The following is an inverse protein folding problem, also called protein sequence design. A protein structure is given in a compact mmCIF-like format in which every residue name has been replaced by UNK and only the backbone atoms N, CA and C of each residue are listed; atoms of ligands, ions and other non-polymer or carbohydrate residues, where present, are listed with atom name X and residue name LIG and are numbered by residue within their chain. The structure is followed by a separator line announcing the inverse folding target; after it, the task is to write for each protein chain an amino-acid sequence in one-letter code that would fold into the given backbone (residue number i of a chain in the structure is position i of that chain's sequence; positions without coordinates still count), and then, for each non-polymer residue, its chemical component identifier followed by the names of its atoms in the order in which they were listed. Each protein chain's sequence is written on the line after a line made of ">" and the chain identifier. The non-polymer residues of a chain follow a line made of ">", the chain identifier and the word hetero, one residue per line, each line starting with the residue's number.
data_IF_213595140492
#
_entry.id   IF_213595140492
#
_cell.length_a   1.000
_cell.length_b   1.000
_cell.length_c   1.000
_cell.angle_alpha   90.00
_cell.angle_beta   90.00
_cell.angle_gamma   90.00
#
_symmetry.space_group_name_H-M   'P 1'
#
loop_
_entity.id
_entity.type
_entity.pdbx_description
1 polymer ?
#
# COMPACT_ATOMS: atom_id res chain seq x y z
N UNK A 1 -26.04 12.11 -5.71
CA UNK A 1 -26.48 11.11 -5.00
C UNK A 1 -25.51 9.88 -4.79
N UNK A 2 -24.82 9.42 -3.52
CA UNK A 2 -23.73 8.84 -3.68
C UNK A 2 -24.57 7.35 -3.41
N UNK A 3 -24.08 6.44 -3.70
CA UNK A 3 -24.67 4.55 -3.87
C UNK A 3 -23.54 3.82 -3.57
N UNK A 4 -23.91 3.11 -2.80
CA UNK A 4 -23.03 1.51 -2.17
C UNK A 4 -22.72 0.70 -3.53
N UNK A 5 -21.92 0.52 -3.58
CA UNK A 5 -21.37 -0.64 -4.93
C UNK A 5 -19.98 -1.46 -4.42
N UNK A 6 -20.24 -2.97 -5.33
CA UNK A 6 -18.88 -3.49 -5.28
C UNK A 6 -18.65 -4.17 -6.41
N UNK A 7 -17.07 -3.97 -6.64
CA UNK A 7 -16.64 -4.05 -7.66
C UNK A 7 -16.64 -5.69 -8.03
N UNK A 8 -16.97 -6.09 -9.16
CA UNK A 8 -17.07 -7.37 -9.95
C UNK A 8 -16.74 -7.66 -10.97
N UNK A 9 -15.92 -7.00 -11.82
CA UNK A 9 -14.78 -6.71 -12.56
C UNK A 9 -13.87 -5.71 -12.97
N UNK A 10 -12.53 -5.74 -13.43
CA UNK A 10 -11.71 -4.89 -13.05
C UNK A 10 -10.71 -4.81 -14.53
N UNK A 11 -10.94 -6.42 -15.69
CA UNK A 11 -10.59 -6.73 -16.53
C UNK A 11 -11.48 -5.45 -17.96
N UNK A 12 -11.14 -4.85 -18.19
CA UNK A 12 -12.25 -3.91 -19.12
C UNK A 12 -11.63 -4.58 -20.36
N UNK A 13 -12.83 -4.86 -21.32
CA UNK A 13 -12.53 -5.62 -22.78
C UNK A 13 -11.62 -4.54 -23.83
N UNK A 14 -11.61 -3.39 -23.89
CA UNK A 14 -11.00 -2.50 -24.55
C UNK A 14 -9.66 -1.80 -23.88
N UNK A 15 -9.37 -2.56 -22.72
CA UNK A 15 -8.24 -1.86 -21.61
C UNK A 15 -8.40 -0.94 -21.22
N UNK A 16 -9.69 -0.23 -21.19
CA UNK A 16 -9.95 1.16 -20.55
C UNK A 16 -9.78 0.94 -18.66
N UNK A 17 -9.13 1.62 -18.22
CA UNK A 17 -8.85 2.25 -16.91
C UNK A 17 -10.72 2.23 -16.01
N UNK A 18 -10.97 1.61 -16.20
CA UNK A 18 -12.69 0.89 -15.81
C UNK A 18 -12.79 -0.20 -14.99
N UNK A 19 -13.47 -0.28 -13.62
CA UNK A 19 -14.07 -1.00 -12.99
C UNK A 19 -15.53 -1.50 -13.03
N UNK A 20 -15.93 -2.53 -13.21
CA UNK A 20 -17.41 -3.11 -13.13
C UNK A 20 -17.98 -2.90 -12.24
N UNK A 21 -18.76 -2.37 -11.29
CA UNK A 21 -19.58 -1.93 -10.37
C UNK A 21 -21.10 -2.91 -10.56
N UNK A 22 -21.01 -3.16 -9.15
CA UNK A 22 -22.70 -3.69 -8.54
C UNK A 22 -23.09 -2.61 -7.80
N UNK A 23 -24.54 -2.02 -7.82
CA UNK A 23 -24.84 -1.26 -6.61
C UNK A 23 -25.78 -2.23 -6.06
N UNK A 24 -25.60 -2.06 -4.54
CA UNK A 24 -26.17 -2.93 -3.42
C UNK A 24 -27.27 -1.74 -3.10
N UNK A 25 -28.64 -1.81 -2.62
CA UNK A 25 -28.96 -3.46 -3.07
C UNK A 25 -29.60 -3.64 -5.14
N UNK A 26 -29.60 -2.63 -4.85
CA UNK A 26 -30.27 -2.31 -6.67
C UNK A 26 -30.24 -2.89 -7.61
N UNK A 27 -28.76 -3.95 -7.78
CA UNK A 27 -28.09 -4.31 -9.12
C UNK A 27 -27.93 -5.88 -8.67
N UNK A 28 -28.34 -6.42 -7.36
CA UNK A 28 -28.49 -7.77 -7.08
C UNK A 28 -29.04 -8.67 -8.24
N UNK A 29 -29.96 -8.57 -8.59
CA UNK A 29 -30.44 -9.41 -9.87
C UNK A 29 -29.80 -9.05 -11.00
N UNK A 30 -28.55 -8.59 -11.27
CA UNK A 30 -28.21 -8.22 -12.79
C UNK A 30 -27.04 -8.96 -12.96
N UNK A 31 -26.99 -9.44 -14.19
CA UNK A 31 -26.11 -10.87 -14.45
C UNK A 31 -24.98 -10.00 -14.94
N UNK A 32 -23.82 -10.17 -14.32
CA UNK A 32 -22.42 -9.37 -14.26
C UNK A 32 -21.78 -8.63 -15.28
N UNK A 33 -22.10 -9.86 -16.73
CA UNK A 33 -22.06 -8.90 -17.71
C UNK A 33 -23.00 -7.89 -18.61
N UNK A 34 -23.52 -7.66 -17.67
CA UNK A 34 -25.11 -6.70 -18.16
C UNK A 34 -24.48 -5.12 -17.24
N UNK A 35 -23.57 -5.57 -16.05
CA UNK A 35 -23.56 -4.47 -14.90
C UNK A 35 -22.33 -2.98 -16.13
N UNK A 36 -22.41 -1.74 -15.86
CA UNK A 36 -21.85 -0.59 -16.08
C UNK A 36 -20.27 -1.00 -15.55
N UNK A 37 -19.80 -0.13 -16.46
CA UNK A 37 -18.33 0.19 -16.22
C UNK A 37 -18.41 1.65 -15.88
N UNK A 38 -17.64 1.35 -14.29
CA UNK A 38 -17.24 2.68 -13.52
C UNK A 38 -15.78 3.14 -13.75
N UNK A 39 -15.94 4.90 -14.21
CA UNK A 39 -15.08 5.55 -13.94
C UNK A 39 -14.11 5.64 -12.51
N UNK A 40 -13.36 5.91 -12.32
CA UNK A 40 -12.67 6.51 -11.58
C UNK A 40 -12.39 7.96 -11.19
N UNK A 41 -12.82 8.69 -10.24
CA UNK A 41 -12.36 9.80 -9.63
C UNK A 41 -10.79 10.17 -9.07
N UNK A 42 -10.23 10.62 -9.93
CA UNK A 42 -8.42 10.32 -9.67
C UNK A 42 -8.23 11.92 -9.14
N UNK A 43 -7.04 11.85 -7.99
CA UNK A 43 -6.77 12.76 -7.25
C UNK A 43 -5.76 13.46 -8.61
N UNK A 44 -5.88 14.72 -8.70
CA UNK A 44 -4.82 15.42 -9.42
C UNK A 44 -3.41 14.51 -9.23
N UNK A 45 -2.43 15.08 -10.06
CA UNK A 45 -1.14 14.64 -10.37
C UNK A 45 -1.40 12.74 -10.32
N UNK A 46 -2.29 12.14 -11.21
CA UNK A 46 -2.24 11.16 -11.71
C UNK A 46 -2.10 9.51 -10.87
N UNK A 47 -1.90 9.83 -9.42
CA UNK A 47 -1.77 9.04 -8.43
C UNK A 47 -3.19 7.67 -8.87
N UNK A 48 -2.60 6.44 -9.02
CA UNK A 48 -3.88 5.66 -9.07
C UNK A 48 -3.40 4.86 -8.54
N UNK A 49 -5.11 4.00 -7.77
CA UNK A 49 -4.64 2.91 -6.62
C UNK A 49 -5.88 2.12 -7.25
N UNK A 50 -5.56 0.90 -7.91
CA UNK A 50 -6.51 -0.47 -8.67
C UNK A 50 -7.56 -0.92 -7.34
N UNK A 51 -8.88 -1.56 -8.05
CA UNK A 51 -9.88 -1.56 -6.89
C UNK A 51 -9.54 -3.32 -7.85
N UNK A 52 -10.21 -4.16 -6.38
CA UNK A 52 -10.04 -5.55 -6.46
C UNK A 52 -11.38 -6.39 -6.87
N UNK A 53 -11.65 -7.58 -7.63
CA UNK A 53 -12.74 -7.78 -7.30
C UNK A 53 -13.38 -8.13 -5.79
N UNK A 54 -14.74 -7.61 -5.20
CA UNK A 54 -15.22 -7.91 -4.09
C UNK A 54 -15.24 -6.39 -3.25
N UNK A 55 -13.85 -5.48 -3.75
CA UNK A 55 -13.66 -3.98 -3.21
C UNK A 55 -15.36 -3.51 -3.02
N UNK A 56 -15.57 -2.68 -1.60
CA UNK A 56 -16.81 -2.41 -1.44
C UNK A 56 -16.54 -0.65 -1.46
N UNK A 57 -16.96 0.08 -2.71
CA UNK A 57 -16.83 1.69 -3.24
C UNK A 57 -18.14 2.49 -2.98
N UNK A 58 -17.57 3.74 -2.71
CA UNK A 58 -19.13 4.56 -3.14
C UNK A 58 -18.89 5.25 -4.86
N UNK A 59 -19.90 5.08 -5.29
CA UNK A 59 -20.77 5.67 -6.94
C UNK A 59 -21.69 6.66 -6.77
N UNK A 60 -21.12 7.60 -8.12
CA UNK A 60 -22.08 8.78 -8.29
C UNK A 60 -22.11 8.75 -9.52
N UNK A 61 -23.52 9.10 -9.96
CA UNK A 61 -23.89 9.24 -11.35
C UNK A 61 -23.85 10.93 -11.73
N UNK A 62 -22.51 11.11 -12.21
CA UNK A 62 -22.24 12.83 -12.71
C UNK A 62 -23.27 13.09 -14.01
N UNK A 63 -23.15 12.07 -14.57
CA UNK A 63 -24.24 12.64 -16.36
C UNK A 63 -25.24 12.19 -16.55
N UNK A 64 -25.82 13.28 -17.30
CA UNK A 64 -27.78 13.07 -17.17
C UNK A 64 -27.78 12.48 -18.49
N UNK A 65 -28.96 11.61 -18.43
CA UNK A 65 -29.40 11.24 -19.71
C UNK A 65 -29.89 12.09 -20.41
N UNK A 66 -30.94 11.76 -21.54
CA UNK A 66 -31.55 12.61 -22.06
C UNK A 66 -32.89 13.52 -21.90
N UNK A 67 -33.35 12.43 -20.69
CA UNK A 67 -34.72 13.03 -20.19
C UNK A 67 -34.19 14.15 -18.66
N UNK A 68 -32.46 14.10 -18.47
CA UNK A 68 -32.47 15.02 -17.10
C UNK A 68 -32.08 13.97 -16.59
N UNK A 69 -32.48 12.66 -16.40
CA UNK A 69 -32.26 12.03 -15.03
C UNK A 69 -30.95 11.46 -15.02
N UNK A 70 -30.03 10.76 -13.80
CA UNK A 70 -28.88 10.40 -13.46
C UNK A 70 -28.61 9.67 -14.57
N UNK A 71 -27.43 9.14 -15.74
CA UNK A 71 -27.25 8.16 -16.32
C UNK A 71 -26.59 7.11 -15.66
N UNK A 72 -27.23 6.01 -15.48
CA UNK A 72 -26.73 5.03 -14.57
C UNK A 72 -25.87 3.68 -14.99
N UNK A 73 -25.80 4.32 -16.24
CA UNK A 73 -25.32 3.33 -17.16
C UNK A 73 -23.13 4.08 -17.19
N UNK A 74 -23.08 5.01 -17.01
CA UNK A 74 -21.92 6.32 -16.68
C UNK A 74 -21.76 6.17 -15.17
N UNK A 75 -21.42 5.46 -14.52
CA UNK A 75 -21.16 5.62 -12.85
C UNK A 75 -19.71 6.06 -12.49
N UNK A 76 -19.19 6.71 -11.92
CA UNK A 76 -18.00 7.02 -10.98
C UNK A 76 -17.64 6.74 -9.62
N UNK A 77 -16.68 6.04 -9.73
CA UNK A 77 -15.79 5.43 -8.06
C UNK A 77 -15.60 6.61 -7.73
N UNK A 78 -16.17 7.24 -6.72
CA UNK A 78 -15.46 8.39 -5.84
C UNK A 78 -14.96 8.24 -4.72
N UNK A 79 -14.52 6.51 -4.09
CA UNK A 79 -13.67 6.35 -2.82
C UNK A 79 -14.51 4.91 -2.60
N UNK A 80 -13.41 4.58 -2.06
CA UNK A 80 -13.74 2.86 -0.76
C UNK A 80 -15.08 3.51 0.06
N UNK A 81 -15.89 2.26 0.46
CA UNK A 81 -16.49 2.05 1.25
C UNK A 81 -16.17 1.27 2.73
N UNK A 82 -15.82 2.07 3.32
CA UNK A 82 -15.85 1.44 5.05
C UNK A 82 -17.11 0.52 4.59
N UNK A 83 -16.71 -1.04 5.61
CA UNK A 83 -17.69 -1.78 5.74
C UNK A 83 -17.32 -2.73 7.09
N UNK A 84 -17.44 -3.59 7.94
CA UNK A 84 -17.41 -4.40 8.51
C UNK A 84 -18.38 -5.59 8.52
N UNK A 85 -18.67 -6.35 7.85
CA UNK A 85 -19.16 -7.44 7.66
C UNK A 85 -18.78 -8.73 9.28
N UNK A 86 -19.42 -8.93 9.62
CA UNK A 86 -19.43 -9.85 10.84
C UNK A 86 -18.77 -8.93 12.31
N UNK A 87 -18.48 -7.55 12.35
CA UNK A 87 -17.68 -6.77 13.08
C UNK A 87 -16.77 -6.63 12.78
N UNK A 88 -16.02 -7.09 11.53
CA UNK A 88 -14.44 -7.24 11.12
C UNK A 88 -14.33 -5.98 10.15
N UNK A 89 -13.96 -4.95 10.52
CA UNK A 89 -13.42 -4.03 9.68
C UNK A 89 -12.55 -4.57 8.15
N UNK A 90 -12.65 -3.84 6.94
CA UNK A 90 -12.17 -4.13 5.54
C UNK A 90 -11.21 -3.37 5.33
N UNK A 91 -10.59 -2.55 6.82
CA UNK A 91 -9.66 -2.24 6.74
C UNK A 91 -8.26 -2.76 6.97
N UNK A 92 -6.97 -2.55 7.10
CA UNK A 92 -5.89 -3.45 7.27
C UNK A 92 -5.87 -3.52 9.05
N UNK A 93 -5.40 -4.74 9.16
CA UNK A 93 -5.06 -4.78 10.88
C UNK A 93 -4.48 -3.84 11.91
N UNK A 94 -3.58 -3.73 11.08
CA UNK A 94 -2.79 -2.39 11.72
C UNK A 94 -3.44 -1.10 11.94
N UNK A 95 -3.85 -0.92 11.04
CA UNK A 95 -5.57 0.46 11.06
C UNK A 95 -6.32 0.22 12.01
N UNK A 96 -7.26 -0.83 12.07
CA UNK A 96 -8.42 -1.03 12.68
C UNK A 96 -8.27 -2.08 14.39
N UNK A 97 -6.94 -2.48 14.57
CA UNK A 97 -6.47 -2.78 15.48
C UNK A 97 -7.32 -4.48 15.86
N UNK A 98 -7.96 -4.70 14.77
CA UNK A 98 -8.63 -5.94 14.46
C UNK A 98 -8.16 -6.96 13.71
N UNK A 99 -7.94 -8.19 13.86
CA UNK A 99 -7.50 -9.51 12.94
C UNK A 99 -5.99 -9.35 13.49
N UNK A 100 -4.94 -10.17 12.74
CA UNK A 100 -3.80 -10.43 12.63
C UNK A 100 -2.79 -9.51 11.96
N UNK A 101 -2.25 -8.73 12.48
CA UNK A 101 -1.27 -7.34 11.97
C UNK A 101 -0.40 -7.86 11.57
N UNK A 102 0.58 -7.65 10.50
CA UNK A 102 1.90 -8.44 9.95
C UNK A 102 3.02 -8.37 10.94
N UNK A 103 3.55 -9.60 11.46
CA UNK A 103 4.56 -9.47 12.02
C UNK A 103 5.81 -10.90 11.14
N UNK A 104 6.76 -9.57 10.75
CA UNK A 104 7.92 -10.21 10.35
C UNK A 104 8.75 -10.96 10.88
N UNK A 105 8.43 -11.30 11.93
CA UNK A 105 9.40 -12.09 13.16
C UNK A 105 10.44 -11.11 13.47
N UNK A 106 11.25 -11.58 14.27
CA UNK A 106 12.69 -10.84 15.21
C UNK A 106 13.96 -11.12 14.24
N UNK A 107 14.33 -9.74 13.50
CA UNK A 107 15.67 -9.99 13.07
C UNK A 107 16.70 -9.67 13.49
N UNK A 108 17.46 -10.16 13.69
CA UNK A 108 18.99 -9.63 14.84
C UNK A 108 19.40 -8.68 14.93
N UNK A 109 19.48 -7.88 15.86
CA UNK A 109 19.66 -6.27 15.52
C UNK A 109 19.25 -4.86 15.33
N UNK A 110 18.23 -5.46 14.83
CA UNK A 110 16.96 -4.87 14.01
C UNK A 110 16.42 -4.08 14.95
N UNK A 111 16.19 -2.71 15.02
CA UNK A 111 15.15 -2.09 16.01
C UNK A 111 13.79 -2.06 15.80
N UNK A 112 12.80 -1.96 16.64
CA UNK A 112 11.76 -1.72 16.89
C UNK A 112 11.27 -1.32 15.75
N UNK A 113 9.78 -1.77 15.46
CA UNK A 113 8.93 -1.77 14.34
C UNK A 113 8.46 -0.59 14.90
N UNK A 114 7.75 0.80 13.81
CA UNK A 114 6.67 1.83 14.09
C UNK A 114 5.94 1.01 15.06
N UNK A 115 4.82 1.46 16.12
CA UNK A 115 4.03 1.22 16.57
C UNK A 115 2.88 1.83 16.85
N UNK A 116 1.95 0.97 15.58
CA UNK A 116 0.48 1.34 15.26
C UNK A 116 -0.72 1.83 16.15
N UNK A 117 -1.57 2.89 16.23
CA UNK A 117 -2.26 3.00 16.39
C UNK A 117 -3.75 3.80 15.83
N UNK A 118 -5.05 2.69 15.99
CA UNK A 118 -5.99 2.49 14.95
C UNK A 118 -6.57 4.22 14.82
N UNK A 119 -5.99 4.99 16.02
CA UNK A 119 -6.90 6.51 15.71
C UNK A 119 -5.94 7.65 15.52
N UNK A 120 -4.74 7.56 15.00
CA UNK A 120 -3.62 8.30 14.67
C UNK A 120 -3.07 8.33 13.71
N UNK A 121 -2.86 6.64 13.06
CA UNK A 121 -1.88 6.73 12.00
C UNK A 121 -2.41 6.22 10.66
N UNK A 122 -1.67 6.60 9.88
CA UNK A 122 -1.74 6.27 8.49
C UNK A 122 -1.35 4.71 8.04
N UNK A 123 -2.18 3.70 7.50
CA UNK A 123 -1.75 2.65 7.19
C UNK A 123 -2.71 2.36 5.88
N UNK A 124 -1.71 1.47 4.61
CA UNK A 124 -2.48 1.16 3.36
C UNK A 124 -1.63 -0.12 3.55
N UNK A 125 -2.06 -1.57 3.48
CA UNK A 125 -1.90 -2.82 3.60
C UNK A 125 -2.85 -3.06 2.21
N UNK A 126 -1.71 -3.61 0.80
CA UNK A 126 -2.50 -4.09 -0.17
C UNK A 126 -1.51 -4.59 -1.22
N UNK A 127 -1.77 -5.82 -1.83
CA UNK A 127 -0.81 -6.68 -2.69
C UNK A 127 0.52 -6.58 -1.89
N UNK A 128 0.47 -7.23 -0.90
CA UNK A 128 1.29 -7.53 -0.17
C UNK A 128 2.60 -6.33 0.20
N UNK A 129 2.08 -5.39 0.37
CA UNK A 129 2.96 -3.62 0.56
C UNK A 129 1.84 -3.17 1.62
N UNK A 130 2.85 -2.93 2.47
CA UNK A 130 2.48 -2.54 3.96
C UNK A 130 3.38 -1.24 3.95
N UNK A 131 2.16 0.16 3.88
CA UNK A 131 3.14 1.18 4.72
C UNK A 131 2.62 1.62 5.65
N UNK A 132 3.38 2.52 6.61
CA UNK A 132 2.57 2.63 8.36
C UNK A 132 3.62 4.12 7.96
N UNK A 133 2.56 5.07 8.23
CA UNK A 133 3.30 6.43 8.99
C UNK A 133 2.71 6.54 10.10
N UNK A 134 3.41 6.82 11.18
CA UNK A 134 2.86 6.77 12.89
C UNK A 134 2.84 8.34 13.19
N UNK A 135 1.80 8.92 14.14
CA UNK A 135 2.02 10.44 14.58
C UNK A 135 3.41 10.37 15.56
N UNK A 136 3.71 9.66 15.92
CA UNK A 136 5.28 9.85 16.43
C UNK A 136 6.24 9.58 15.27
N UNK A 137 6.03 9.72 14.26
CA UNK A 137 7.44 10.36 13.29
C UNK A 137 7.63 8.86 12.32
N UNK A 138 7.49 7.35 12.92
CA UNK A 138 7.61 6.46 12.43
C UNK A 138 7.32 6.66 11.29
N UNK A 139 7.96 5.27 10.47
CA UNK A 139 8.10 4.93 8.93
C UNK A 139 8.03 3.95 8.36
N UNK A 140 7.63 3.31 7.44
CA UNK A 140 7.87 1.77 7.52
C UNK A 140 7.31 1.82 6.26
N UNK A 141 7.96 0.82 5.10
CA UNK A 141 7.33 0.25 3.65
C UNK A 141 7.76 -1.05 4.22
N UNK A 142 6.85 -1.97 3.95
CA UNK A 142 7.29 -3.68 3.78
C UNK A 142 6.87 -4.60 2.80
N UNK A 143 7.25 -5.15 2.48
CA UNK A 143 6.74 -6.42 1.48
C UNK A 143 6.53 -7.72 2.70
N UNK A 144 4.94 -7.81 2.68
CA UNK A 144 4.18 -8.72 3.52
C UNK A 144 4.81 -10.05 3.43
N UNK A 145 4.66 -10.81 2.16
CA UNK A 145 5.20 -11.78 1.42
C UNK A 145 6.79 -12.21 1.38
N UNK A 146 7.51 -11.74 1.55
CA UNK A 146 9.05 -11.68 1.77
C UNK A 146 9.64 -11.25 3.00
N UNK A 147 9.18 -10.56 3.85
CA UNK A 147 9.81 -9.66 5.29
C UNK A 147 10.65 -8.32 4.53
N UNK A 148 11.03 -8.14 3.23
CA UNK A 148 12.05 -6.99 3.03
C UNK A 148 11.41 -5.65 3.17
N UNK A 149 11.91 -4.95 3.97
CA UNK A 149 11.41 -3.62 4.63
C UNK A 149 12.53 -2.73 4.99
N UNK A 150 11.75 -0.63 4.76
CA UNK A 150 12.72 -0.13 4.80
C UNK A 150 11.93 1.06 5.98
N UNK A 151 12.52 1.27 7.00
CA UNK A 151 11.58 2.22 7.75
C UNK A 151 12.83 2.71 8.89
N UNK A 152 11.77 3.55 9.23
CA UNK A 152 12.64 4.32 10.46
C UNK A 152 11.59 4.44 11.53
N UNK A 153 12.06 4.18 13.14
CA UNK A 153 11.40 4.10 14.22
C UNK A 153 10.94 6.02 14.47
N UNK A 154 9.94 5.80 15.76
CA UNK A 154 9.86 6.81 16.73
C UNK A 154 11.23 7.40 16.98
N UNK A 155 11.86 6.70 17.54
CA UNK A 155 13.23 6.77 18.24
C UNK A 155 14.41 7.46 16.82
N UNK A 156 14.19 6.99 15.91
CA UNK A 156 14.76 8.00 14.57
C UNK A 156 15.86 6.99 14.07
N UNK A 157 15.74 5.77 14.77
CA UNK A 157 16.24 4.31 13.76
C UNK A 157 16.19 4.78 12.89
N UNK A 158 16.88 4.38 11.77
CA UNK A 158 16.79 3.77 10.13
C UNK A 158 16.93 2.59 10.12
N UNK A 159 16.49 1.62 8.98
CA UNK A 159 17.06 0.47 9.33
C UNK A 159 16.35 -0.03 7.41
N UNK A 160 17.27 -0.73 7.11
CA UNK A 160 17.00 -1.97 5.69
C UNK A 160 17.00 -3.36 6.17
N UNK A 161 16.12 -4.27 5.76
CA UNK A 161 16.12 -5.64 6.53
C UNK A 161 15.82 -6.65 5.16
N UNK A 162 16.69 -7.12 4.74
CA UNK A 162 16.00 -8.13 3.22
C UNK A 162 16.37 -9.80 3.75
N UNK A 163 15.66 -10.31 3.63
CA UNK A 163 15.67 -11.76 4.01
C UNK A 163 16.64 -12.28 2.67
N UNK A 164 16.43 -11.81 1.57
CA UNK A 164 17.50 -12.21 0.46
C UNK A 164 18.87 -11.36 0.45
N UNK A 165 19.02 -10.96 -0.85
CA UNK A 165 20.44 -10.02 -1.21
C UNK A 165 19.72 -8.70 -1.10
N UNK A 166 20.96 -8.08 -1.01
CA UNK A 166 20.48 -6.36 -1.16
C UNK A 166 22.05 -6.45 -1.92
N UNK A 167 21.47 -5.02 -2.82
CA UNK A 167 22.23 -4.59 -3.53
C UNK A 167 22.49 -2.96 -3.27
N UNK A 168 23.38 -2.34 -3.34
CA UNK A 168 23.50 -0.62 -3.21
C UNK A 168 24.63 -0.66 -4.29
N UNK A 169 24.04 0.00 -5.29
CA UNK A 169 24.82 1.02 -6.32
C UNK A 169 24.75 1.89 -6.72
N UNK A 170 25.87 2.45 -6.83
CA UNK A 170 26.03 4.52 -6.59
C UNK A 170 26.85 4.41 -8.06
N UNK A 171 26.66 5.07 -9.14
CA UNK A 171 27.09 6.10 -10.41
C UNK A 171 28.41 6.61 -10.49
N UNK A 172 28.21 7.12 -9.18
CA UNK A 172 29.22 8.68 -8.43
C UNK A 172 30.16 7.89 -7.04
N UNK A 173 30.52 8.37 -5.86
CA UNK A 173 30.51 8.12 -4.95
C UNK A 173 30.08 8.04 -3.90
N UNK A 174 29.96 6.38 -3.31
CA UNK A 174 29.28 6.36 -2.08
C UNK A 174 30.40 6.57 -1.00
N UNK A 175 30.04 7.70 -0.08
CA UNK A 175 30.32 8.43 1.39
C UNK A 175 29.28 7.55 2.50
N UNK A 176 30.26 6.89 3.02
CA UNK A 176 29.33 6.55 4.90
C UNK A 176 30.34 7.04 6.09
N UNK A 177 29.44 8.07 6.50
CA UNK A 177 29.95 9.04 7.70
C UNK A 177 29.32 8.83 8.93
N UNK A 178 30.40 7.90 10.03
CA UNK A 178 29.35 7.37 11.71
C UNK A 178 30.21 7.85 12.73
N UNK A 179 29.05 9.09 13.25
CA UNK A 179 30.25 9.35 14.52
C UNK A 179 30.52 8.71 15.44
N UNK A 180 30.20 7.28 15.64
CA UNK A 180 30.77 6.46 16.50
C UNK A 180 31.30 5.09 15.42
N UNK A 181 30.79 3.76 15.44
CA UNK A 181 31.10 2.75 15.01
C UNK A 181 30.45 2.22 14.01
N UNK A 182 31.48 1.92 12.32
CA UNK A 182 30.72 1.20 11.59
C UNK A 182 31.38 -0.27 11.78
N UNK A 183 30.40 -1.12 11.64
CA UNK A 183 30.11 -2.85 12.09
C UNK A 183 29.69 -3.23 10.63
N UNK A 184 30.73 -4.46 9.95
CA UNK A 184 30.37 -5.23 8.39
C UNK A 184 30.67 -6.13 9.48
N UNK A 185 29.47 -7.20 9.25
CA UNK A 185 29.93 -8.50 9.50
C UNK A 185 29.27 -9.52 8.42
N UNK A 186 29.90 -10.26 8.03
CA UNK A 186 29.64 -11.09 6.79
C UNK A 186 29.94 -12.80 7.33
N UNK A 187 28.81 -13.54 7.17
CA UNK A 187 28.95 -15.05 7.19
C UNK A 187 29.74 -15.49 6.57
N UNK A 188 30.21 -15.34 5.41
CA UNK A 188 30.92 -15.87 4.08
C UNK A 188 31.84 -15.11 3.93
N UNK A 189 32.65 -15.06 2.81
CA UNK A 189 33.70 -14.19 1.98
C UNK A 189 33.25 -12.81 2.29
N UNK A 190 34.03 -11.91 2.61
CA UNK A 190 33.94 -10.53 2.48
C UNK A 190 35.29 -9.95 1.29
N UNK A 191 34.62 -9.39 0.41
CA UNK A 191 35.64 -9.03 -0.76
C UNK A 191 35.48 -7.35 -1.03
N UNK A 192 36.61 -6.91 -1.13
CA UNK A 192 36.47 -5.48 -0.92
C UNK A 192 37.45 -5.54 -2.83
N UNK A 193 37.14 -5.01 -4.13
CA UNK A 193 38.02 -4.55 -4.87
C UNK A 193 38.02 -2.97 -5.38
N UNK A 194 38.79 -2.62 -5.53
CA UNK A 194 39.51 -1.25 -5.36
C UNK A 194 40.67 -0.99 -6.01
N UNK A 195 40.99 -0.08 -7.11
CA UNK A 195 41.78 0.78 -7.70
C UNK A 195 43.06 1.31 -6.20
N UNK A 196 42.55 1.38 -5.14
CA UNK A 196 43.75 1.87 -4.39
C UNK A 196 42.57 2.04 -3.26
N UNK A 197 43.16 1.65 -2.04
CA UNK A 197 42.57 1.41 -0.24
C UNK A 197 43.58 2.61 0.23
N UNK A 198 43.35 3.49 1.01
CA UNK A 198 43.57 3.76 2.17
C UNK A 198 43.22 3.41 4.10
N UNK A 199 43.57 3.44 4.29
CA UNK A 199 43.28 3.41 6.48
C UNK A 199 44.30 4.53 7.39
N UNK A 200 43.21 5.59 7.30
CA UNK A 200 43.38 6.80 8.01
C UNK A 200 43.60 6.40 9.38
N UNK A 201 44.03 6.73 10.34
CA UNK A 201 43.80 7.39 11.72
C UNK A 201 43.53 8.28 12.01
N UNK A 202 42.26 8.97 12.24
CA UNK A 202 42.07 10.07 12.37
C UNK A 202 42.13 10.84 14.28
#
# INVERSE_FOLDING_TARGET
>A
MKRRAVIVGTMHPDGLMRAQVRLTPDWEGVDDKDLPWAEYLMPIGNGFVPTIKGDPVWVEFPYLDTEGKPDTRRPLIVGAAEQAPGGVPNVAPEASGQGKPYDPGKSDGAPARPSTSKTKDAVIHRNNLLEVKTAGGGYEIANTASGSRIGMNESGQIYIISPGDTTLNSGGNLTINAGGKVAIKAGGKFSVVAGGMSFDKG
#
